data_IF_163767844308
#
_entry.id   IF_163767844308
#
_cell.length_a   1.000
_cell.length_b   1.000
_cell.length_c   1.000
_cell.angle_alpha   90.00
_cell.angle_beta   90.00
_cell.angle_gamma   90.00
#
_symmetry.space_group_name_H-M   'P 1'
#
loop_
_entity.id
_entity.type
_entity.pdbx_description
1 polymer ?
#
# COMPACT_ATOMS: atom_id res chain seq x y z
N UNK A 1 1.20 22.35 23.41
CA UNK A 1 0.94 21.07 23.28
C UNK A 1 1.64 19.89 23.12
N UNK A 2 2.55 20.05 24.86
CA UNK A 2 3.88 19.00 24.86
C UNK A 2 3.29 17.72 24.38
N UNK A 3 3.14 16.92 23.34
CA UNK A 3 2.90 15.46 23.29
C UNK A 3 3.07 14.81 24.04
N UNK A 4 3.28 13.88 25.03
CA UNK A 4 3.62 12.97 25.97
C UNK A 4 4.38 11.93 24.47
N UNK A 5 5.65 11.94 24.43
CA UNK A 5 6.00 10.94 23.61
C UNK A 5 5.74 9.32 24.18
N UNK A 6 4.24 9.13 23.24
CA UNK A 6 4.23 7.70 23.80
C UNK A 6 4.81 6.49 22.87
N UNK A 7 6.04 5.76 23.47
CA UNK A 7 6.98 4.71 22.81
C UNK A 7 6.01 3.95 22.37
N UNK A 8 5.98 3.71 20.97
CA UNK A 8 5.39 2.98 20.47
C UNK A 8 5.67 1.41 21.04
N UNK A 9 5.08 0.59 21.54
CA UNK A 9 5.18 -0.95 21.67
C UNK A 9 5.38 -2.35 21.09
N UNK A 10 5.33 -3.20 21.57
CA UNK A 10 5.43 -4.95 20.69
C UNK A 10 3.92 -4.54 20.35
N UNK A 11 2.54 -4.27 21.42
CA UNK A 11 1.34 -4.74 21.13
C UNK A 11 0.92 -3.97 20.14
N UNK A 12 1.51 -2.71 19.53
CA UNK A 12 1.09 -1.64 18.45
C UNK A 12 1.93 -1.95 17.52
N UNK A 13 2.72 -2.68 16.70
CA UNK A 13 3.60 -3.59 16.05
C UNK A 13 2.44 -4.20 15.52
N UNK A 14 2.42 -5.53 16.18
CA UNK A 14 1.86 -6.82 16.49
C UNK A 14 0.23 -6.29 15.86
N UNK A 15 -0.28 -5.12 16.01
CA UNK A 15 -1.27 -4.81 15.75
C UNK A 15 -1.87 -4.13 14.36
N UNK A 16 -0.74 -3.58 14.25
CA UNK A 16 0.16 -3.07 12.59
C UNK A 16 -0.16 -4.02 11.46
N UNK A 17 0.53 -4.90 11.83
CA UNK A 17 1.09 -6.06 10.85
C UNK A 17 -0.78 -6.81 11.07
N UNK A 18 -0.64 -7.50 12.03
CA UNK A 18 -2.21 -8.19 11.61
C UNK A 18 -3.26 -7.27 10.99
N UNK A 19 -3.25 -5.77 11.30
CA UNK A 19 -4.24 -4.84 10.13
C UNK A 19 -3.94 -5.02 8.69
N UNK A 20 -2.52 -4.71 8.76
CA UNK A 20 -2.21 -5.00 6.86
C UNK A 20 -2.48 -6.08 6.43
N UNK A 21 -2.27 -7.39 7.21
CA UNK A 21 -2.52 -8.30 6.49
C UNK A 21 -3.98 -8.89 6.17
N UNK A 22 -4.48 -8.11 7.39
CA UNK A 22 -6.18 -7.91 7.26
C UNK A 22 -6.86 -7.49 6.29
N UNK A 23 -6.41 -6.06 5.99
CA UNK A 23 -6.23 -5.63 4.98
C UNK A 23 -6.51 -5.54 3.78
N UNK A 24 -5.39 -6.28 3.60
CA UNK A 24 -4.65 -7.11 2.34
C UNK A 24 -6.05 -8.45 1.53
N UNK A 25 -6.11 -9.10 2.69
CA UNK A 25 -7.28 -10.05 2.27
C UNK A 25 -8.43 -9.46 2.42
N UNK A 26 -8.87 -8.63 2.75
CA UNK A 26 -10.06 -7.99 2.86
C UNK A 26 -10.00 -7.41 1.13
N UNK A 27 -9.21 -6.42 0.86
CA UNK A 27 -9.31 -6.05 -0.39
C UNK A 27 -8.96 -6.83 -1.58
N UNK A 28 -8.61 -7.93 -1.57
CA UNK A 28 -8.37 -8.72 -2.80
C UNK A 28 -9.76 -9.55 -2.76
N UNK A 29 -10.45 -10.02 -1.63
CA UNK A 29 -12.04 -10.37 -1.39
C UNK A 29 -12.63 -9.73 -1.86
N UNK A 30 -12.57 -8.27 -1.87
CA UNK A 30 -13.70 -7.36 -1.89
C UNK A 30 -13.54 -6.74 -3.54
N UNK A 31 -12.12 -6.81 -4.38
CA UNK A 31 -12.01 -6.91 -5.68
C UNK A 31 -12.50 -8.01 -6.10
N UNK A 32 -12.52 -9.18 -5.81
CA UNK A 32 -12.75 -10.48 -6.25
C UNK A 32 -14.27 -10.24 -6.63
N UNK A 33 -15.46 -10.03 -5.71
CA UNK A 33 -16.52 -10.04 -5.22
C UNK A 33 -16.89 -8.57 -6.20
N UNK A 34 -16.20 -7.40 -6.22
CA UNK A 34 -16.76 -6.35 -7.41
C UNK A 34 -16.25 -6.61 -8.66
N UNK A 35 -14.97 -6.83 -9.25
CA UNK A 35 -14.81 -7.58 -10.15
C UNK A 35 -16.11 -8.48 -11.26
N UNK A 36 -16.68 -9.74 -10.07
CA UNK A 36 -17.58 -10.24 -10.56
C UNK A 36 -19.00 -9.99 -10.82
N UNK A 37 -19.22 -8.48 -9.76
CA UNK A 37 -20.43 -7.76 -9.65
C UNK A 37 -20.77 -6.94 -10.94
N UNK A 38 -19.53 -5.97 -10.95
CA UNK A 38 -19.76 -4.51 -11.69
C UNK A 38 -18.89 -4.48 -12.75
N UNK A 39 -17.96 -5.34 -13.11
CA UNK A 39 -17.34 -5.59 -14.36
C UNK A 39 -17.35 -7.07 -14.96
N UNK A 40 -17.16 -7.11 -16.42
CA UNK A 40 -17.31 -8.54 -16.88
C UNK A 40 -15.52 -8.73 -16.50
N UNK A 41 -15.79 -10.14 -15.77
CA UNK A 41 -14.67 -10.76 -15.28
C UNK A 41 -13.21 -10.70 -16.48
N UNK A 42 -13.80 -11.05 -17.74
CA UNK A 42 -13.20 -11.11 -18.90
C UNK A 42 -12.30 -10.40 -19.81
N UNK A 43 -12.75 -8.57 -18.91
CA UNK A 43 -11.90 -7.49 -18.80
C UNK A 43 -11.15 -7.02 -17.83
N UNK A 44 -10.11 -7.60 -18.24
CA UNK A 44 -8.91 -7.33 -17.59
C UNK A 44 -8.14 -5.98 -16.88
N UNK A 45 -8.65 -4.95 -18.00
CA UNK A 45 -8.36 -3.68 -17.49
C UNK A 45 -8.97 -3.05 -16.47
N UNK A 46 -10.80 -3.24 -16.65
CA UNK A 46 -11.32 -2.48 -15.39
C UNK A 46 -11.21 -3.83 -14.16
N UNK A 47 -10.99 -4.47 -14.13
CA UNK A 47 -10.85 -5.56 -12.85
C UNK A 47 -9.44 -5.03 -12.38
N UNK A 48 -7.99 -4.28 -12.96
CA UNK A 48 -7.15 -4.11 -11.88
C UNK A 48 -7.49 -2.80 -11.63
N UNK A 49 -8.39 -2.03 -12.10
CA UNK A 49 -8.71 -0.93 -11.23
C UNK A 49 -9.34 -1.03 -9.96
N UNK A 50 -10.52 -2.00 -9.95
CA UNK A 50 -11.02 -2.46 -8.71
C UNK A 50 -9.81 -2.65 -7.82
N UNK A 51 -9.36 -4.13 -8.22
CA UNK A 51 -8.11 -4.40 -7.37
C UNK A 51 -7.44 -3.29 -6.57
N UNK A 52 -6.96 -2.28 -7.33
CA UNK A 52 -6.24 -1.11 -7.03
C UNK A 52 -6.77 -0.02 -5.99
N UNK A 53 -8.25 0.13 -6.49
CA UNK A 53 -8.96 0.95 -5.18
C UNK A 53 -9.22 -0.16 -3.74
N UNK A 54 -9.76 -1.23 -4.50
CA UNK A 54 -10.19 -2.42 -3.67
C UNK A 54 -9.10 -1.88 -2.08
N UNK A 55 -7.68 -2.72 -2.71
CA UNK A 55 -6.38 -3.05 -2.14
C UNK A 55 -5.62 -1.64 -1.31
N UNK A 56 -6.20 -0.62 -1.88
CA UNK A 56 -5.59 0.74 -0.98
C UNK A 56 -6.36 1.33 -0.44
N UNK A 57 -7.73 0.67 -0.65
CA UNK A 57 -8.80 1.51 0.42
C UNK A 57 -8.91 0.44 1.96
N UNK A 58 -8.61 -0.69 1.54
CA UNK A 58 -9.02 -1.39 2.56
C UNK A 58 -7.22 -1.69 3.34
N UNK A 59 -6.35 -1.53 2.99
CA UNK A 59 -5.11 -1.51 3.66
C UNK A 59 -4.66 0.09 4.46
N UNK A 60 -5.07 0.96 3.57
CA UNK A 60 -4.87 2.77 3.70
C UNK A 60 -6.01 2.85 5.34
N UNK A 61 -6.95 2.10 5.02
CA UNK A 61 -8.13 2.32 6.28
C UNK A 61 -7.81 1.67 7.59
N UNK A 62 -7.46 0.14 6.94
CA UNK A 62 -6.94 -0.70 8.24
C UNK A 62 -5.37 -0.07 9.20
N UNK A 63 -4.67 0.59 8.62
CA UNK A 63 -3.60 1.64 8.94
C UNK A 63 -4.31 2.63 9.91
N UNK A 64 -4.80 3.90 8.52
CA UNK A 64 -5.78 4.34 9.77
C UNK A 64 -6.37 4.43 10.94
N UNK A 65 -6.75 2.87 11.17
CA UNK A 65 -7.71 2.43 12.46
C UNK A 65 -6.62 2.20 13.61
N UNK A 66 -5.47 1.91 13.07
CA UNK A 66 -4.29 1.69 14.41
C UNK A 66 -3.59 2.80 15.17
N UNK A 67 -3.38 3.94 13.77
CA UNK A 67 -2.63 4.89 13.71
C UNK A 67 -3.91 6.03 14.78
N UNK A 68 -4.79 5.93 14.28
CA UNK A 68 -6.23 7.11 14.96
C UNK A 68 -6.02 6.71 16.62
N UNK A 69 -5.57 5.33 17.39
CA UNK A 69 -5.81 5.10 18.58
C UNK A 69 -4.46 5.98 18.99
N UNK A 70 -3.54 6.47 18.64
CA UNK A 70 -2.27 6.50 19.05
C UNK A 70 -1.99 8.28 19.06
N UNK A 71 -2.37 8.99 17.19
CA UNK A 71 -1.75 9.88 16.93
C UNK A 71 -3.57 10.62 16.41
N UNK A 72 -3.62 11.60 16.45
CA UNK A 72 -5.25 12.29 15.81
C UNK A 72 -4.68 12.81 14.35
N UNK A 73 -4.55 11.38 13.71
CA UNK A 73 -4.25 11.43 12.58
C UNK A 73 -5.79 11.30 11.34
N UNK A 74 -5.83 12.68 9.97
CA UNK A 74 -6.70 12.34 9.93
C UNK A 74 -7.43 11.26 8.63
N UNK A 75 -8.37 10.83 8.86
CA UNK A 75 -8.95 9.66 7.86
C UNK A 75 -8.35 9.61 5.83
N UNK A 76 -7.66 10.90 5.71
CA UNK A 76 -7.18 10.95 4.86
C UNK A 76 -6.19 9.95 4.10
N UNK A 77 -5.25 9.42 5.23
CA UNK A 77 -4.45 8.34 4.99
C UNK A 77 -4.85 7.98 4.17
N UNK A 78 -6.09 6.97 4.70
CA UNK A 78 -6.72 5.57 3.37
C UNK A 78 -6.69 6.27 2.30
N UNK A 79 -7.77 7.48 2.18
CA UNK A 79 -7.62 7.82 1.06
C UNK A 79 -6.49 7.90 -0.19
N UNK A 80 -5.24 8.32 0.38
CA UNK A 80 -4.06 8.76 0.12
C UNK A 80 -3.99 7.41 -0.77
N UNK A 81 -3.47 6.56 0.04
CA UNK A 81 -3.37 5.21 -0.33
C UNK A 81 -4.49 4.26 -1.36
N UNK A 82 -5.64 4.46 -0.80
CA UNK A 82 -7.00 4.54 -2.25
C UNK A 82 -6.37 5.00 -3.58
N UNK A 83 -6.29 6.12 -3.39
CA UNK A 83 -6.06 6.96 -5.04
C UNK A 83 -4.66 7.01 -5.60
N UNK A 84 -3.62 6.65 -5.19
CA UNK A 84 -2.18 6.29 -5.37
C UNK A 84 -2.01 5.13 -6.23
N UNK A 85 -2.93 4.07 -5.52
CA UNK A 85 -3.04 2.76 -6.34
C UNK A 85 -3.88 2.94 -7.33
N UNK A 86 -4.95 3.31 -7.24
CA UNK A 86 -6.20 3.84 -8.25
C UNK A 86 -6.15 4.44 -9.28
N UNK A 87 -5.48 5.33 -9.07
CA UNK A 87 -4.76 6.40 -10.22
C UNK A 87 -3.78 5.72 -11.22
N UNK A 88 -3.11 5.92 -10.95
CA UNK A 88 -1.76 4.57 -11.63
C UNK A 88 -2.49 4.21 -12.82
N UNK A 89 -3.37 3.00 -12.48
CA UNK A 89 -4.33 1.76 -12.98
C UNK A 89 -5.36 2.52 -13.82
N UNK A 90 -6.32 3.72 -13.35
CA UNK A 90 -7.03 4.73 -14.12
C UNK A 90 -6.73 5.03 -15.04
N UNK A 91 -5.40 5.86 -14.79
CA UNK A 91 -4.07 6.17 -16.27
C UNK A 91 -4.02 4.88 -17.26
N UNK A 92 -3.65 3.93 -16.90
CA UNK A 92 -3.63 3.07 -17.96
C UNK A 92 -4.57 2.07 -18.86
N UNK A 93 -5.89 2.16 -17.81
CA UNK A 93 -6.94 1.80 -18.64
C UNK A 93 -7.26 3.36 -19.59
N UNK A 94 -7.41 4.53 -19.73
CA UNK A 94 -7.62 5.36 -20.40
C UNK A 94 -6.83 5.18 -21.25
N UNK A 95 -5.18 5.29 -20.98
CA UNK A 95 -4.16 4.73 -22.28
C UNK A 95 -4.96 4.22 -23.48
N UNK A 96 -4.68 3.03 -22.67
CA UNK A 96 -5.49 1.69 -23.46
C UNK A 96 -6.04 1.95 -24.34
N UNK A 97 -7.35 2.20 -23.63
CA UNK A 97 -8.78 2.25 -24.58
C UNK A 97 -8.72 3.55 -25.52
N UNK A 98 -7.89 4.71 -25.50
CA UNK A 98 -6.94 5.27 -26.89
C UNK A 98 -6.29 4.72 -27.57
N UNK A 99 -6.15 3.85 -27.36
CA UNK A 99 -4.59 3.13 -28.35
C UNK A 99 -3.40 3.24 -27.93
N UNK A 100 -3.33 4.05 -27.06
CA UNK A 100 -1.79 3.72 -26.15
C UNK A 100 -1.32 2.93 -25.49
N UNK A 101 -0.47 2.46 -25.48
CA UNK A 101 0.53 1.25 -25.11
C UNK A 101 0.68 1.62 -23.81
N UNK A 102 0.20 1.34 -22.79
CA UNK A 102 0.94 1.97 -21.16
C UNK A 102 2.60 1.15 -21.33
N UNK A 103 3.68 1.81 -21.18
CA UNK A 103 4.78 1.17 -20.90
C UNK A 103 5.07 0.65 -20.19
N UNK A 104 5.47 -0.82 -20.93
CA UNK A 104 5.46 -2.00 -19.47
C UNK A 104 7.19 -2.71 -19.93
N UNK A 105 7.29 -3.02 -19.12
CA UNK A 105 8.79 -3.67 -19.16
C UNK A 105 8.64 -5.09 -19.58
N UNK A 106 8.99 -5.95 -21.02
CA UNK A 106 8.85 -7.20 -20.97
C UNK A 106 9.84 -8.25 -21.06
N UNK A 107 9.85 -9.51 -21.00
CA UNK A 107 10.73 -10.33 -20.74
C UNK A 107 11.64 -10.19 -19.73
N UNK A 108 13.01 -10.78 -20.04
CA UNK A 108 13.70 -10.42 -18.64
C UNK A 108 13.82 -9.27 -17.73
N UNK A 109 13.68 -8.08 -18.27
CA UNK A 109 13.41 -6.83 -17.27
C UNK A 109 11.52 -6.72 -16.49
N UNK A 110 10.45 -7.66 -16.71
CA UNK A 110 9.31 -7.73 -16.24
C UNK A 110 9.65 -7.64 -14.48
N UNK A 111 10.39 -8.48 -13.94
CA UNK A 111 10.29 -8.32 -12.40
C UNK A 111 10.80 -7.03 -11.96
N UNK A 112 11.82 -6.66 -12.74
CA UNK A 112 12.59 -5.26 -12.68
C UNK A 112 11.31 -4.03 -12.63
N UNK A 113 10.57 -3.72 -13.71
CA UNK A 113 9.37 -3.29 -14.04
C UNK A 113 8.52 -2.66 -12.87
N UNK A 114 8.45 -4.72 -12.54
CA UNK A 114 7.44 -4.16 -11.00
C UNK A 114 7.81 -3.96 -9.68
N UNK A 115 9.00 -3.94 -9.36
CA UNK A 115 10.05 -3.55 -8.45
C UNK A 115 9.78 -2.37 -8.52
N UNK A 116 10.43 -1.65 -9.76
CA UNK A 116 10.62 -0.10 -9.45
C UNK A 116 8.95 0.70 -9.85
N UNK A 117 7.65 0.13 -10.11
CA UNK A 117 6.43 0.09 -10.22
C UNK A 117 5.88 0.66 -8.59
N UNK A 118 6.29 -0.69 -7.71
CA UNK A 118 6.10 -0.45 -6.43
C UNK A 118 7.25 0.71 -5.81
N UNK A 119 8.20 0.50 -6.09
CA UNK A 119 9.35 2.01 -5.32
C UNK A 119 8.42 2.83 -5.54
N UNK A 120 8.13 3.49 -6.82
CA UNK A 120 7.37 5.06 -7.03
C UNK A 120 6.16 4.82 -6.55
N UNK A 121 5.34 4.18 -6.62
CA UNK A 121 4.06 4.23 -6.43
C UNK A 121 4.13 4.35 -4.30
N UNK A 122 4.66 3.33 -3.54
CA UNK A 122 4.95 3.54 -2.33
C UNK A 122 5.74 5.10 -2.27
N UNK A 123 6.55 5.46 -2.91
CA UNK A 123 7.38 6.96 -2.79
C UNK A 123 6.43 7.82 -2.47
N UNK A 124 4.92 8.19 -3.76
CA UNK A 124 4.45 9.13 -3.59
C UNK A 124 3.17 8.99 -2.58
N UNK A 125 2.57 7.33 -2.59
CA UNK A 125 1.96 7.16 -1.15
C UNK A 125 2.59 7.87 0.38
N UNK A 126 4.32 7.45 0.28
CA UNK A 126 5.26 7.86 1.77
C UNK A 126 4.85 9.30 1.39
N UNK A 127 5.22 9.85 0.18
CA UNK A 127 5.75 11.74 0.44
C UNK A 127 4.10 12.06 0.76
N UNK A 128 2.96 11.94 0.40
CA UNK A 128 1.58 12.60 0.53
C UNK A 128 1.22 12.21 2.04
N UNK A 129 1.66 10.58 2.28
CA UNK A 129 1.26 10.55 3.99
C UNK A 129 2.10 11.20 4.95
N UNK A 130 3.28 11.16 4.57
CA UNK A 130 4.84 12.35 5.51
C UNK A 130 4.13 13.58 6.14
N UNK A 131 2.95 14.08 5.58
CA UNK A 131 2.52 15.45 5.55
C UNK A 131 1.33 15.27 6.60
N UNK A 132 0.74 14.07 6.57
CA UNK A 132 0.24 13.64 8.06
C UNK A 132 0.79 13.20 8.95
N UNK A 133 2.19 12.93 8.98
CA UNK A 133 2.99 12.51 10.12
C UNK A 133 3.65 13.55 10.60
N UNK A 134 4.05 14.57 9.60
CA UNK A 134 5.10 15.71 10.15
C UNK A 134 4.83 16.18 11.50
N UNK A 135 3.44 16.28 12.05
CA UNK A 135 2.91 17.35 13.14
C UNK A 135 3.67 16.14 14.63
N UNK A 136 3.72 14.81 14.22
CA UNK A 136 4.46 13.65 15.64
C UNK A 136 5.22 12.79 15.33
N UNK A 137 6.21 13.45 14.22
CA UNK A 137 7.63 13.00 13.54
C UNK A 137 8.22 13.65 12.92
N UNK A 138 9.29 14.19 13.82
CA UNK A 138 10.51 15.07 13.40
C UNK A 138 10.77 13.83 12.24
N UNK A 139 11.08 13.39 11.66
CA UNK A 139 11.97 12.88 10.74
C UNK A 139 10.86 12.09 9.83
N UNK A 140 9.88 12.36 10.03
CA UNK A 140 8.75 11.91 9.20
C UNK A 140 9.46 11.65 7.39
N UNK A 141 10.28 12.67 6.91
CA UNK A 141 10.40 12.42 5.70
C UNK A 141 11.04 11.54 5.63
N UNK A 142 11.76 9.76 6.77
CA UNK A 142 12.22 8.64 5.82
C UNK A 142 11.06 8.01 5.62
N UNK A 143 9.38 7.99 6.15
CA UNK A 143 8.53 7.32 5.51
C UNK A 143 8.32 7.39 4.22
N UNK A 144 8.81 8.03 3.15
CA UNK A 144 8.94 8.04 1.39
C UNK A 144 9.87 7.06 1.45
N UNK A 145 10.92 6.77 1.88
CA UNK A 145 12.03 5.70 2.06
C UNK A 145 10.99 4.40 2.16
N UNK A 146 10.65 4.14 3.25
CA UNK A 146 10.03 2.94 4.18
C UNK A 146 9.35 2.57 2.95
N UNK A 147 8.22 3.72 2.47
CA UNK A 147 6.97 2.89 1.85
C UNK A 147 7.78 2.74 0.32
N UNK A 148 8.74 3.60 -0.07
CA UNK A 148 8.78 3.12 -1.52
C UNK A 148 9.68 1.52 -1.43
N UNK A 149 10.41 1.04 -0.28
CA UNK A 149 10.77 -0.34 -0.35
C UNK A 149 10.29 -0.96 -0.07
N UNK A 150 8.49 -0.84 1.16
CA UNK A 150 8.18 -1.96 1.67
C UNK A 150 7.26 -2.36 -0.04
N UNK A 151 6.56 -1.60 -0.75
CA UNK A 151 5.82 -1.58 -1.90
C UNK A 151 6.66 -1.66 -2.97
N UNK A 152 7.61 -1.97 -3.03
CA UNK A 152 8.84 -2.18 -4.02
C UNK A 152 9.05 -3.92 -4.03
N UNK A 153 9.04 -4.08 -2.93
CA UNK A 153 9.18 -5.39 -2.24
C UNK A 153 7.95 -6.94 -2.05
N UNK A 154 6.56 -5.59 -1.56
CA UNK A 154 5.52 -6.38 -2.25
C UNK A 154 5.08 -6.59 -3.63
N UNK A 155 5.51 -5.54 -4.47
CA UNK A 155 5.59 -5.79 -5.80
C UNK A 155 6.45 -6.82 -6.09
N UNK A 156 7.56 -7.04 -5.99
CA UNK A 156 8.43 -8.34 -6.26
C UNK A 156 7.37 -9.67 -5.93
N UNK A 157 6.79 -9.94 -5.00
CA UNK A 157 5.83 -10.85 -4.18
C UNK A 157 4.59 -11.69 -5.55
N UNK A 158 4.53 -10.41 -6.52
CA UNK A 158 3.21 -10.33 -7.44
C UNK A 158 3.68 -11.09 -8.32
N UNK A 159 5.12 -11.29 -8.69
CA UNK A 159 6.07 -12.12 -9.79
C UNK A 159 5.88 -13.37 -9.19
N UNK A 160 5.10 -13.97 -8.24
CA UNK A 160 5.21 -15.73 -8.23
C UNK A 160 4.17 -16.05 -9.49
N UNK A 161 4.64 -17.52 -10.13
CA UNK A 161 3.86 -18.23 -10.63
C UNK A 161 2.73 -18.58 -9.74
N UNK A 162 1.37 -19.38 -10.52
CA UNK A 162 0.28 -20.06 -9.90
C UNK A 162 1.28 -21.32 -9.38
N UNK A 163 0.75 -21.37 -8.73
CA UNK A 163 -0.76 -21.47 -7.53
C UNK A 163 0.20 -21.02 -6.06
N UNK A 164 1.66 -20.67 -6.28
CA UNK A 164 2.17 -20.02 -5.15
C UNK A 164 2.16 -18.72 -5.10
N UNK A 165 1.32 -17.71 -5.94
CA UNK A 165 1.27 -16.36 -6.05
C UNK A 165 -0.11 -15.86 -5.04
N UNK A 166 -0.88 -16.96 -4.56
CA UNK A 166 -1.99 -16.74 -3.51
C UNK A 166 -1.57 -16.69 -2.25
N UNK A 167 -0.49 -17.59 -1.92
CA UNK A 167 -0.06 -17.72 -0.78
C UNK A 167 1.22 -16.46 -0.85
N UNK A 168 1.85 -16.26 -1.93
CA UNK A 168 2.78 -15.04 -1.94
C UNK A 168 2.11 -13.29 -1.70
N UNK A 169 0.88 -13.57 -1.85
CA UNK A 169 -0.22 -11.92 -2.27
C UNK A 169 -0.86 -12.33 -0.58
N UNK A 170 -1.11 -12.74 -0.38
CA UNK A 170 -1.25 -12.92 1.51
C UNK A 170 -0.29 -12.54 2.50
N UNK A 171 1.31 -13.38 2.14
CA UNK A 171 2.37 -12.97 2.80
C UNK A 171 2.98 -11.56 2.32
N UNK A 172 2.12 -10.64 1.18
CA UNK A 172 2.74 -9.13 0.92
C UNK A 172 1.74 -8.43 1.78
N UNK A 173 0.76 -8.67 1.96
CA UNK A 173 0.09 -7.63 3.19
C UNK A 173 0.95 -7.88 4.85
N UNK A 174 1.37 -8.56 5.03
CA UNK A 174 2.04 -8.84 6.46
C UNK A 174 3.50 -8.37 5.55
N UNK A 175 4.49 -8.57 4.99
CA UNK A 175 5.67 -7.84 4.63
C UNK A 175 5.56 -6.95 5.14
N UNK A 176 4.12 -5.95 3.88
CA UNK A 176 4.26 -4.57 4.11
C UNK A 176 3.57 -4.00 5.78
N UNK A 177 3.21 -4.62 6.18
CA UNK A 177 3.01 -4.15 8.26
C UNK A 177 3.77 -4.59 8.55
N UNK A 178 5.06 -5.25 7.95
CA UNK A 178 6.31 -5.37 8.85
C UNK A 178 6.97 -4.47 8.72
N UNK A 179 7.22 -4.21 7.02
CA UNK A 179 8.70 -3.27 7.07
C UNK A 179 8.05 -1.64 7.23
N UNK A 180 6.60 -1.34 7.15
CA UNK A 180 6.19 -0.35 7.25
C UNK A 180 6.04 0.30 8.95
N UNK A 181 5.64 -1.33 9.63
CA UNK A 181 5.29 -1.07 11.12
C UNK A 181 6.57 -0.46 12.11
N UNK A 182 7.86 -1.56 11.73
CA UNK A 182 8.72 -0.86 12.02
C UNK A 182 9.73 0.10 11.78
N UNK A 183 9.31 0.38 10.51
CA UNK A 183 9.18 1.99 10.35
C UNK A 183 9.01 3.14 10.88
N UNK A 184 7.88 2.69 11.66
CA UNK A 184 6.68 3.88 12.36
C UNK A 184 7.96 3.78 13.67
N UNK A 185 7.95 2.68 13.85
CA UNK A 185 8.50 2.22 15.20
C UNK A 185 10.05 3.15 15.57
N UNK A 186 10.29 2.77 14.37
CA UNK A 186 12.17 3.58 13.82
C UNK A 186 12.02 4.95 14.41
N UNK A 187 11.06 5.32 13.49
CA UNK A 187 10.69 6.82 13.80
C UNK A 187 10.77 7.62 14.75
N UNK A 188 9.61 6.80 15.31
CA UNK A 188 8.71 7.00 17.58
C UNK A 188 10.17 6.56 17.83
N UNK A 189 11.48 6.10 18.09
CA UNK A 189 12.12 5.86 18.54
C UNK A 189 13.03 7.05 18.84
N UNK A 190 13.82 7.61 17.48
CA UNK A 190 14.84 8.37 17.21
C UNK A 190 14.04 10.04 18.01
N UNK A 191 13.37 10.28 18.56
CA UNK A 191 12.91 11.22 18.98
C UNK A 191 12.43 11.57 20.32
N UNK A 192 12.51 10.33 20.59
CA UNK A 192 13.33 10.35 22.34
C UNK A 192 14.73 10.72 22.76
#
# INVERSE_FOLDING_TARGET
MTSENKKLGKKFLQNWILANGIGWLVGFISAFILSYLVVNIFYDKETNLIVGICVGASIGYAQWFILKRMFKISSMWGLICTLCLGIPVLVGVIMNENGHATPYFQGDYEILGRFLFGLIVGAVIGLLQMQLLKPYFKKASRWILINSVAWGICALALSAPMPLATLVVLAGGILLGVLTGYGITWMNKYES
#
